data_IF_731621039641
#
_entry.id   IF_731621039641
#
_cell.length_a   1.000
_cell.length_b   1.000
_cell.length_c   1.000
_cell.angle_alpha   90.00
_cell.angle_beta   90.00
_cell.angle_gamma   90.00
#
_symmetry.space_group_name_H-M   'P 1'
#
loop_
_entity.id
_entity.type
_entity.pdbx_description
1 polymer ?
#
# COMPACT_ATOMS: atom_id res chain seq x y z
N UNK A 1 22.81 -21.63 -2.17
CA UNK A 1 21.33 -21.12 -1.52
C UNK A 1 20.81 -20.21 -2.71
N UNK A 2 19.74 -20.33 -3.29
CA UNK A 2 19.08 -19.21 -4.36
C UNK A 2 18.93 -17.84 -3.51
N UNK A 3 18.78 -17.20 -4.74
CA UNK A 3 18.62 -15.59 -3.87
C UNK A 3 17.47 -15.62 -3.42
N UNK A 4 16.11 -15.90 -3.98
CA UNK A 4 14.93 -16.28 -3.61
C UNK A 4 14.59 -16.77 -2.61
N UNK A 5 15.49 -17.50 -1.88
CA UNK A 5 15.67 -18.28 -0.76
C UNK A 5 15.71 -17.22 0.58
N UNK A 6 16.89 -16.34 0.11
CA UNK A 6 17.25 -15.23 1.44
C UNK A 6 16.27 -14.15 1.53
N UNK A 7 15.79 -13.63 0.11
CA UNK A 7 14.66 -12.60 0.14
C UNK A 7 13.08 -12.88 1.36
N UNK A 8 13.15 -14.28 0.92
CA UNK A 8 12.06 -15.00 1.78
C UNK A 8 12.20 -14.90 3.20
N UNK A 9 13.63 -14.76 3.55
CA UNK A 9 13.94 -14.93 5.23
C UNK A 9 14.37 -13.99 5.70
N UNK A 10 14.98 -12.35 4.93
CA UNK A 10 14.68 -11.56 5.58
C UNK A 10 13.08 -10.14 5.52
N UNK A 11 12.55 -10.44 4.81
CA UNK A 11 11.13 -9.93 4.50
C UNK A 11 10.16 -10.64 5.52
N UNK A 12 9.28 -9.33 5.84
CA UNK A 12 7.83 -9.91 5.54
C UNK A 12 7.03 -9.05 4.87
N UNK A 13 5.50 -9.93 4.83
CA UNK A 13 4.42 -9.24 4.03
C UNK A 13 3.64 -7.97 4.91
N UNK A 14 3.10 -7.21 4.51
CA UNK A 14 2.17 -6.42 5.24
C UNK A 14 1.26 -5.41 4.41
N UNK A 15 0.34 -5.26 4.63
CA UNK A 15 -1.01 -4.61 4.16
C UNK A 15 -1.28 -3.47 4.57
N UNK A 16 -1.58 -2.42 3.74
CA UNK A 16 -1.38 -1.13 4.21
C UNK A 16 -2.80 -0.21 2.80
N UNK A 17 -3.62 0.29 3.80
CA UNK A 17 -4.39 1.57 3.11
C UNK A 17 -4.09 2.48 2.70
N UNK A 18 -3.68 3.53 1.77
CA UNK A 18 -3.65 4.84 1.48
C UNK A 18 -4.57 5.68 0.76
N UNK A 19 -5.21 6.29 1.93
CA UNK A 19 -6.26 6.89 1.37
C UNK A 19 -5.57 8.24 0.68
N UNK A 20 -5.91 9.39 -0.20
CA UNK A 20 -5.60 10.53 -0.77
C UNK A 20 -6.84 11.63 -0.65
N UNK A 21 -6.57 12.63 -0.15
CA UNK A 21 -7.17 14.05 -0.25
C UNK A 21 -6.96 14.71 -1.42
N UNK A 22 -7.79 15.26 -1.89
CA UNK A 22 -7.77 16.21 -2.71
C UNK A 22 -6.62 17.94 -2.48
N UNK A 23 -5.98 17.74 -2.77
CA UNK A 23 -4.99 19.09 -3.08
C UNK A 23 -4.62 19.90 -4.07
N UNK A 24 -3.98 21.08 -4.09
CA UNK A 24 -4.12 22.27 -4.71
C UNK A 24 -3.09 21.79 -5.93
N UNK A 25 -2.23 20.53 -6.08
CA UNK A 25 -1.50 20.19 -7.27
C UNK A 25 -1.91 18.53 -7.47
N UNK A 26 -3.10 18.20 -7.21
CA UNK A 26 -3.75 17.07 -7.76
C UNK A 26 -4.09 16.45 -5.97
N UNK A 27 -3.56 15.34 -5.77
CA UNK A 27 -4.19 14.78 -4.08
C UNK A 27 -2.68 14.17 -3.31
N UNK A 28 -2.96 14.42 -1.77
CA UNK A 28 -1.52 13.87 -0.99
C UNK A 28 -2.46 12.96 0.14
N UNK A 29 -1.53 12.37 0.40
CA UNK A 29 -1.59 11.36 0.83
C UNK A 29 -1.74 11.63 2.58
N UNK A 30 -3.02 10.89 2.60
CA UNK A 30 -3.37 10.69 4.36
C UNK A 30 -2.96 9.82 4.91
N UNK A 31 -3.65 9.28 6.44
CA UNK A 31 -2.90 8.34 7.01
C UNK A 31 -3.22 7.21 6.86
N UNK A 32 -1.94 6.07 6.49
CA UNK A 32 -1.60 5.13 6.20
C UNK A 32 -2.72 4.18 7.35
N UNK A 33 -3.30 3.26 7.17
CA UNK A 33 -4.04 2.33 7.79
C UNK A 33 -3.77 0.85 7.63
N UNK A 34 -3.03 0.40 8.29
CA UNK A 34 -2.39 -1.40 8.62
C UNK A 34 -3.83 -2.04 7.90
N UNK A 35 -3.55 -3.24 7.58
CA UNK A 35 -4.67 -4.27 7.96
C UNK A 35 -3.55 -5.78 7.91
N UNK A 36 -4.36 -6.83 8.23
CA UNK A 36 -4.20 -7.95 8.49
C UNK A 36 -4.14 -8.90 7.29
N UNK A 37 -4.51 -8.75 6.44
CA UNK A 37 -5.02 -9.73 4.90
C UNK A 37 -4.96 -8.87 3.71
N UNK A 38 -4.84 -9.23 3.16
CA UNK A 38 -5.23 -8.79 1.65
C UNK A 38 -6.26 -8.65 1.25
N UNK A 39 -7.75 -9.64 1.45
CA UNK A 39 -8.59 -9.47 1.57
C UNK A 39 -8.94 -8.32 2.14
N UNK A 40 -8.35 -8.12 3.57
CA UNK A 40 -8.83 -7.12 4.47
C UNK A 40 -8.24 -5.47 3.93
N UNK A 41 -7.15 -5.58 3.17
CA UNK A 41 -6.99 -4.43 2.79
C UNK A 41 -7.95 -3.68 1.70
N UNK A 42 -8.40 -4.85 0.72
CA UNK A 42 -9.22 -4.21 -0.18
C UNK A 42 -10.67 -3.82 0.26
N UNK A 43 -11.31 -4.63 1.49
CA UNK A 43 -12.57 -3.78 2.11
C UNK A 43 -12.37 -2.93 2.52
N UNK A 44 -10.86 -2.58 3.42
CA UNK A 44 -10.88 -1.08 4.17
C UNK A 44 -11.01 0.05 2.42
N UNK A 45 -10.48 -0.42 1.67
CA UNK A 45 -10.50 0.92 0.59
C UNK A 45 -11.78 0.72 -0.26
N UNK A 46 -12.56 -0.01 -0.04
CA UNK A 46 -14.03 -0.01 -1.17
C UNK A 46 -14.94 1.09 0.21
N UNK A 47 -14.57 0.53 1.44
CA UNK A 47 -15.21 0.85 2.63
C UNK A 47 -14.92 2.39 2.68
N UNK A 48 -13.73 2.78 2.12
CA UNK A 48 -12.88 4.18 2.52
C UNK A 48 -13.92 5.39 1.24
N UNK A 49 -13.86 4.75 -0.45
CA UNK A 49 -13.50 5.37 -1.53
C UNK A 49 -14.76 6.59 -0.96
N UNK A 50 -15.72 6.57 -0.62
CA UNK A 50 -16.65 7.73 -0.61
C UNK A 50 -16.40 8.88 0.40
N UNK A 51 -15.07 8.69 1.09
CA UNK A 51 -14.75 9.75 1.81
C UNK A 51 -13.13 10.93 1.36
N UNK A 52 -12.84 9.93 0.30
CA UNK A 52 -11.37 10.69 -0.36
C UNK A 52 -11.45 10.82 -2.08
N UNK A 53 -10.61 11.34 -2.14
CA UNK A 53 -10.81 11.80 -3.49
C UNK A 53 -10.06 10.26 -4.65
N UNK A 54 -9.35 9.97 -3.35
CA UNK A 54 -8.68 8.56 -4.11
C UNK A 54 -8.28 7.09 -2.88
N UNK A 55 -8.30 6.27 -2.82
CA UNK A 55 -7.80 5.04 -2.45
C UNK A 55 -7.02 3.93 -2.50
N UNK A 56 -5.52 3.69 -2.34
CA UNK A 56 -5.15 2.52 -3.14
C UNK A 56 -5.16 1.68 -1.82
N UNK A 57 -5.37 0.55 -1.86
CA UNK A 57 -4.32 -0.78 -1.09
C UNK A 57 -3.35 -1.44 -1.45
N UNK A 58 -2.42 -1.34 -0.68
CA UNK A 58 -0.71 -2.21 -1.41
C UNK A 58 -0.93 -3.23 -0.20
N UNK A 59 -0.13 -4.62 -1.08
CA UNK A 59 0.88 -5.28 -0.56
C UNK A 59 2.11 -5.07 -0.62
N UNK A 60 2.73 -4.48 0.35
CA UNK A 60 4.73 -4.31 0.59
C UNK A 60 5.09 -5.11 1.36
N UNK A 61 6.67 -5.64 0.96
CA UNK A 61 7.56 -6.47 1.43
C UNK A 61 8.14 -5.18 1.89
N UNK A 62 8.60 -5.97 3.72
CA UNK A 62 9.56 -4.81 4.48
C UNK A 62 10.79 -6.17 4.42
N UNK A 63 11.83 -5.39 4.37
CA UNK A 63 13.24 -5.67 4.87
C UNK A 63 13.03 -5.42 6.58
N UNK A 64 13.09 -6.56 6.79
CA UNK A 64 13.23 -7.18 8.82
C UNK A 64 14.45 -6.13 9.40
N UNK A 65 15.51 -5.93 8.52
CA UNK A 65 17.02 -5.66 8.89
C UNK A 65 16.85 -3.92 8.55
N UNK A 66 16.17 -3.53 7.84
CA UNK A 66 16.46 -2.25 7.42
C UNK A 66 15.08 -1.64 7.92
N UNK A 67 14.51 -1.84 7.93
CA UNK A 67 12.73 -2.01 7.43
C UNK A 67 12.26 -1.02 6.15
N UNK A 68 13.16 -0.84 5.43
CA UNK A 68 12.65 -0.75 3.86
C UNK A 68 11.96 -0.74 3.32
N UNK A 69 10.78 -0.41 2.77
CA UNK A 69 9.76 -1.00 1.50
C UNK A 69 10.03 -1.39 0.43
N UNK A 70 10.10 -2.39 0.24
CA UNK A 70 10.24 -2.82 -1.66
C UNK A 70 8.99 -3.62 -2.03
N UNK A 71 8.77 -2.89 -3.07
CA UNK A 71 8.13 -3.92 -4.62
C UNK A 71 6.69 -3.52 -3.87
N UNK A 72 5.66 -2.54 -3.80
CA UNK A 72 4.45 -2.64 -3.30
C UNK A 72 3.56 -3.31 -4.55
N UNK A 73 3.02 -4.42 -4.37
CA UNK A 73 1.79 -4.57 -5.13
C UNK A 73 0.66 -3.80 -5.12
N UNK A 74 -0.40 -3.44 -6.05
CA UNK A 74 -1.05 -2.81 -5.57
C UNK A 74 -2.47 -3.80 -5.62
N UNK A 75 -3.14 -3.49 -5.00
CA UNK A 75 -4.05 -4.84 -4.38
C UNK A 75 -5.72 -4.10 -5.10
N UNK A 76 -6.15 -2.67 -4.36
CA UNK A 76 -6.98 -2.29 -5.07
C UNK A 76 -6.73 -0.76 -5.38
N UNK A 77 -7.02 -0.03 -6.42
CA UNK A 77 -6.92 1.58 -6.78
C UNK A 77 -8.40 1.76 -6.85
N UNK A 78 -8.93 3.05 -6.25
CA UNK A 78 -10.35 3.54 -6.61
C UNK A 78 -10.26 5.04 -6.09
N UNK A 79 -10.86 5.77 -7.81
CA UNK A 79 -10.77 7.05 -7.46
C UNK A 79 -8.99 7.49 -7.90
N UNK A 80 -9.09 8.93 -7.41
CA UNK A 80 -7.54 9.43 -7.94
C UNK A 80 -6.40 9.22 -6.62
N UNK A 81 -5.52 8.33 -7.49
CA UNK A 81 -4.46 8.10 -6.70
C UNK A 81 -3.07 8.53 -7.78
N UNK A 82 -2.00 9.22 -6.98
CA UNK A 82 -1.09 9.07 -8.03
C UNK A 82 -0.43 7.92 -8.85
N UNK A 83 0.20 8.60 -9.91
CA UNK A 83 1.12 7.52 -10.23
C UNK A 83 2.36 7.05 -9.73
N UNK A 84 3.03 5.47 -9.30
CA UNK A 84 4.17 4.84 -8.60
C UNK A 84 5.34 5.27 -9.09
N UNK A 85 5.07 6.12 -10.30
CA UNK A 85 6.21 6.32 -11.19
C UNK A 85 6.85 7.59 -11.01
N UNK A 86 8.04 7.65 -10.36
CA UNK A 86 9.29 8.71 -10.64
C UNK A 86 10.23 8.59 -9.29
#
# INVERSE_FOLDING_TARGET
MSEAAQIAQTHVVQYIVVPYRAAANGVAPGEIRPASSEFGAIRIANSMAGKFAGVAAYEVMIDKETGDMESPRILAQIGTVPSLDD
#
